data_IF_450708560160
#
_entry.id   IF_450708560160
#
_cell.length_a   1.000
_cell.length_b   1.000
_cell.length_c   1.000
_cell.angle_alpha   90.00
_cell.angle_beta   90.00
_cell.angle_gamma   90.00
#
_symmetry.space_group_name_H-M   'P 1'
#
loop_
_entity.id
_entity.type
_entity.pdbx_description
1 polymer ?
#
# COMPACT_ATOMS: atom_id res chain seq x y z
N UNK A 1 -2.70 -39.60 -5.88
CA UNK A 1 -3.25 -38.06 -5.81
C UNK A 1 -3.51 -37.24 -4.78
N UNK A 2 -2.09 -36.78 -5.10
CA UNK A 2 -2.05 -35.74 -3.35
C UNK A 2 -2.18 -34.01 -4.61
N UNK A 3 -2.99 -33.21 -4.22
CA UNK A 3 -2.75 -31.76 -4.27
C UNK A 3 -2.84 -31.20 -3.51
N UNK A 4 -1.48 -30.44 -2.96
CA UNK A 4 -0.67 -29.66 -1.76
C UNK A 4 -0.74 -28.44 -3.13
N UNK A 5 -1.64 -27.76 -2.99
CA UNK A 5 -1.39 -26.50 -3.96
C UNK A 5 -0.53 -25.48 -3.08
N UNK A 6 0.50 -24.94 -3.61
CA UNK A 6 1.63 -23.73 -3.89
C UNK A 6 1.10 -22.64 -2.81
N UNK A 7 1.55 -23.00 -1.58
CA UNK A 7 2.03 -21.67 -0.37
C UNK A 7 2.91 -21.99 0.35
N UNK A 8 3.69 -22.64 0.56
CA UNK A 8 4.94 -23.27 1.09
C UNK A 8 6.20 -22.68 0.67
N UNK A 9 7.18 -21.63 0.58
CA UNK A 9 8.45 -21.41 0.12
C UNK A 9 8.33 -19.91 -0.54
N UNK A 10 8.67 -19.12 -0.03
CA UNK A 10 9.32 -17.86 -0.07
C UNK A 10 11.12 -18.49 0.26
N UNK A 11 11.80 -19.12 -0.80
CA UNK A 11 12.73 -19.52 -0.37
C UNK A 11 14.32 -18.75 -0.74
N UNK A 12 14.56 -17.88 0.92
CA UNK A 12 15.70 -18.05 1.31
C UNK A 12 16.34 -16.39 0.53
N UNK A 13 16.13 -16.00 -0.59
CA UNK A 13 16.75 -14.22 -1.24
C UNK A 13 16.05 -13.32 -2.35
N UNK A 14 14.83 -14.30 -2.70
CA UNK A 14 13.37 -13.68 -3.48
C UNK A 14 12.93 -12.51 -3.22
N UNK A 15 12.51 -12.88 -1.22
CA UNK A 15 11.70 -12.26 -0.27
C UNK A 15 12.06 -11.08 0.03
N UNK A 16 13.69 -10.35 0.07
CA UNK A 16 14.16 -9.20 0.26
C UNK A 16 14.34 -8.24 -0.45
N UNK A 17 13.63 -8.54 -2.26
CA UNK A 17 14.17 -7.96 -3.21
C UNK A 17 12.43 -7.18 -3.62
N UNK A 18 11.59 -7.73 -2.88
CA UNK A 18 10.01 -7.08 -3.43
C UNK A 18 10.23 -6.04 -3.72
N UNK A 19 9.52 -5.29 -4.30
CA UNK A 19 9.55 -3.35 -4.03
C UNK A 19 8.19 -2.97 -3.26
N UNK A 20 8.96 -2.44 -1.75
CA UNK A 20 7.59 -1.91 -1.30
C UNK A 20 6.94 -1.01 -1.83
N UNK A 21 5.83 -1.59 -1.79
CA UNK A 21 4.78 -0.70 -2.47
C UNK A 21 3.54 -0.42 -1.72
N UNK A 22 3.07 0.51 -2.18
CA UNK A 22 1.80 1.16 -0.87
C UNK A 22 0.61 1.75 -2.24
N UNK A 23 -0.90 1.40 -1.74
CA UNK A 23 -2.03 1.17 -2.68
C UNK A 23 -2.37 2.21 -1.88
N UNK A 24 -2.72 3.37 -2.05
CA UNK A 24 -3.77 3.93 -1.59
C UNK A 24 -4.84 4.57 -2.55
N UNK A 25 -6.06 4.09 -2.06
CA UNK A 25 -7.76 4.00 -2.25
C UNK A 25 -8.52 5.20 -1.90
N UNK A 26 -8.84 5.54 -2.94
CA UNK A 26 -9.40 7.28 -2.74
C UNK A 26 -10.78 7.14 -3.49
N UNK A 27 -11.66 7.97 -3.21
CA UNK A 27 -12.57 8.49 -4.25
C UNK A 27 -13.28 9.74 -4.08
N UNK A 28 -13.60 10.20 -5.24
CA UNK A 28 -13.74 11.90 -5.79
C UNK A 28 -14.66 12.47 -4.40
N UNK A 29 -15.93 11.94 -3.99
CA UNK A 29 -16.33 12.64 -2.64
C UNK A 29 -16.15 12.28 -1.51
N UNK A 30 -14.73 12.20 -1.47
CA UNK A 30 -14.00 12.03 0.16
C UNK A 30 -13.10 13.26 0.62
N UNK A 31 -13.78 13.86 1.51
CA UNK A 31 -12.52 15.04 1.78
C UNK A 31 -11.31 14.76 2.28
N UNK A 32 -11.33 13.87 3.04
CA UNK A 32 -10.17 13.31 3.96
C UNK A 32 -9.30 12.84 2.88
N UNK A 33 -9.93 12.27 1.29
CA UNK A 33 -8.74 11.99 0.31
C UNK A 33 -7.70 13.08 -0.01
N UNK A 34 -8.12 14.20 0.22
CA UNK A 34 -7.31 15.24 -1.05
C UNK A 34 -6.05 15.58 0.12
N UNK A 35 -6.25 15.49 1.40
CA UNK A 35 -4.70 15.45 2.03
C UNK A 35 -4.18 13.26 2.05
N UNK A 36 -5.27 12.54 1.61
CA UNK A 36 -4.41 11.65 1.21
C UNK A 36 -3.15 11.47 0.15
N UNK A 37 -3.91 12.43 -0.74
CA UNK A 37 -3.30 12.49 -2.18
C UNK A 37 -1.52 13.46 -2.17
N UNK A 38 -2.24 13.86 -1.06
CA UNK A 38 -0.47 15.06 -0.37
C UNK A 38 0.23 13.94 0.42
N UNK A 39 -0.19 13.00 0.93
CA UNK A 39 0.33 12.27 2.03
C UNK A 39 1.53 11.21 0.70
N UNK A 40 0.40 10.55 -0.46
CA UNK A 40 1.29 9.98 -1.40
C UNK A 40 2.20 10.48 -2.18
N UNK A 41 1.99 12.17 -2.18
CA UNK A 41 2.99 12.41 -2.68
C UNK A 41 4.56 12.94 -1.65
N UNK A 42 4.39 12.81 -0.55
CA UNK A 42 5.42 13.22 0.58
C UNK A 42 5.59 12.06 0.70
N UNK A 43 5.14 10.68 0.44
CA UNK A 43 5.60 9.28 0.41
C UNK A 43 6.59 8.63 -0.96
N UNK A 44 6.49 9.34 -2.03
CA UNK A 44 7.10 9.74 -3.17
C UNK A 44 8.15 10.44 -3.17
N UNK A 45 8.50 11.87 -2.46
CA UNK A 45 9.70 12.33 -2.31
C UNK A 45 10.44 11.80 -1.52
N UNK A 46 10.22 11.77 -0.19
CA UNK A 46 10.63 11.02 0.80
C UNK A 46 11.40 9.86 0.69
N UNK A 47 10.84 8.70 0.44
CA UNK A 47 11.04 7.67 0.13
C UNK A 47 10.77 6.99 -1.72
N UNK A 48 12.01 7.82 -1.84
CA UNK A 48 12.32 7.35 -3.78
C UNK A 48 12.10 5.80 -4.21
N UNK A 49 12.91 4.88 -3.36
CA UNK A 49 12.04 3.24 -3.19
C UNK A 49 11.21 2.60 -2.73
N UNK A 50 10.50 3.76 -3.01
CA UNK A 50 8.71 3.16 -2.50
C UNK A 50 7.87 2.92 -3.85
N UNK A 51 7.24 2.48 -4.62
CA UNK A 51 6.50 2.62 -5.30
C UNK A 51 5.15 2.90 -4.88
N UNK A 52 4.25 3.88 -5.26
CA UNK A 52 3.13 4.54 -4.46
C UNK A 52 2.33 4.46 -5.98
N UNK A 53 1.17 4.08 -5.53
CA UNK A 53 -0.18 3.65 -6.47
C UNK A 53 -1.46 4.49 -5.61
N UNK A 54 -2.04 5.11 -6.52
CA UNK A 54 -3.23 6.11 -6.22
C UNK A 54 -4.38 5.56 -6.99
N UNK A 55 -5.74 4.68 -6.54
CA UNK A 55 -6.67 3.97 -7.02
C UNK A 55 -7.77 4.87 -6.60
N UNK A 56 -8.50 5.55 -7.20
CA UNK A 56 -9.56 5.94 -7.78
C UNK A 56 -10.75 4.90 -7.64
N UNK A 57 -11.40 4.38 -6.35
CA UNK A 57 -12.26 3.33 -6.79
C UNK A 57 -13.72 3.72 -7.48
N UNK A 58 -13.84 4.78 -7.77
CA UNK A 58 -15.46 5.28 -8.76
C UNK A 58 -14.86 5.34 -9.69
N UNK A 59 -13.35 5.12 -10.56
CA UNK A 59 -12.94 5.53 -11.94
C UNK A 59 -11.93 4.41 -12.50
N UNK A 60 -11.66 3.20 -11.63
CA UNK A 60 -10.85 2.09 -11.76
C UNK A 60 -11.90 1.22 -12.66
N UNK A 61 -10.96 0.31 -13.70
CA UNK A 61 -11.27 -0.96 -13.95
C UNK A 61 -10.74 -2.46 -12.86
N UNK A 62 -9.92 -1.70 -12.05
CA UNK A 62 -9.49 -2.68 -11.46
C UNK A 62 -10.05 -3.40 -10.03
N UNK A 63 -10.17 -4.54 -9.79
CA UNK A 63 -10.93 -5.21 -8.69
C UNK A 63 -10.64 -4.47 -7.33
N UNK A 64 -11.14 -3.61 -6.99
CA UNK A 64 -11.31 -3.39 -5.25
C UNK A 64 -11.10 -4.97 -3.99
N UNK A 65 -10.36 -4.88 -3.16
CA UNK A 65 -10.32 -5.64 -2.63
C UNK A 65 -11.35 -5.38 -1.65
N UNK A 66 -11.64 -6.51 -0.86
CA UNK A 66 -13.54 -6.16 0.43
C UNK A 66 -12.72 -6.01 1.28
N UNK A 67 -11.34 -5.84 1.55
CA UNK A 67 -10.74 -5.54 3.00
C UNK A 67 -10.33 -3.60 2.46
N UNK A 68 -10.87 -3.17 1.39
CA UNK A 68 -10.99 -1.34 1.16
C UNK A 68 -12.53 -1.54 1.04
N UNK A 69 -13.01 -1.27 2.05
CA UNK A 69 -14.69 -0.64 2.65
C UNK A 69 -14.56 0.86 2.97
N UNK A 70 -13.54 1.36 3.09
CA UNK A 70 -13.60 3.07 3.49
C UNK A 70 -12.31 3.49 2.70
N UNK A 71 -13.07 4.90 2.40
CA UNK A 71 -11.67 5.72 2.37
C UNK A 71 -11.25 6.74 2.72
N UNK A 72 -10.02 7.14 3.06
CA UNK A 72 -8.74 6.75 1.99
C UNK A 72 -8.48 5.31 2.40
N UNK A 73 -8.18 4.55 2.07
CA UNK A 73 -7.56 3.30 2.57
C UNK A 73 -6.46 2.88 2.40
N UNK A 74 -5.15 2.80 3.19
CA UNK A 74 -3.42 2.48 2.32
C UNK A 74 -3.16 0.77 2.97
N UNK A 75 -2.96 0.46 1.35
CA UNK A 75 -2.30 -1.10 1.27
C UNK A 75 -0.86 -1.22 1.64
N UNK A 76 0.10 -1.71 2.64
CA UNK A 76 1.54 -1.63 2.31
C UNK A 76 1.81 -3.54 1.96
N UNK A 77 2.11 -3.63 0.94
CA UNK A 77 2.49 -4.60 0.19
C UNK A 77 1.12 -5.37 0.19
N UNK A 78 -0.15 -4.80 -0.17
CA UNK A 78 -1.00 -5.40 -0.68
C UNK A 78 -1.93 -6.11 0.54
N UNK A 79 -1.17 -5.48 1.92
CA UNK A 79 -1.90 -5.68 3.55
C UNK A 79 -2.58 -4.55 4.14
N UNK A 80 -3.89 -4.21 4.38
CA UNK A 80 -4.01 -3.14 4.99
C UNK A 80 -3.28 -2.58 5.98
N UNK A 81 -2.46 -1.11 5.72
CA UNK A 81 -2.04 -0.28 6.47
C UNK A 81 -2.25 0.44 7.32
N UNK A 82 -3.34 1.18 6.41
CA UNK A 82 -4.10 2.46 7.59
C UNK A 82 -5.56 2.23 6.71
N UNK A 83 -6.76 2.71 7.40
CA UNK A 83 -8.01 2.56 7.56
C UNK A 83 -7.86 4.07 7.90
N UNK A 84 -7.85 5.14 6.55
CA UNK A 84 -7.92 6.47 7.23
C UNK A 84 -6.30 6.84 6.42
N UNK A 85 -6.11 8.31 7.04
CA UNK A 85 -4.95 8.83 6.54
C UNK A 85 -3.63 8.45 7.51
N UNK A 86 -2.40 7.76 7.24
CA UNK A 86 -1.56 7.57 8.44
C UNK A 86 -0.92 8.92 8.84
N UNK A 87 -0.71 9.01 10.18
CA UNK A 87 0.22 9.56 11.20
C UNK A 87 2.04 9.97 10.68
N UNK A 88 2.39 10.81 10.29
CA UNK A 88 4.01 10.96 9.88
C UNK A 88 4.79 9.59 10.55
N UNK A 89 4.74 9.55 11.88
CA UNK A 89 5.17 9.07 12.38
C UNK A 89 5.63 7.52 12.18
N UNK A 90 3.81 6.65 11.96
CA UNK A 90 3.50 5.94 11.31
C UNK A 90 4.01 5.53 9.76
N UNK A 91 4.70 6.32 9.40
CA UNK A 91 5.00 6.25 7.79
C UNK A 91 6.50 5.94 7.65
N UNK A 92 7.25 7.27 8.93
CA UNK A 92 8.53 6.76 9.48
C UNK A 92 9.18 5.23 10.16
N UNK A 93 7.66 4.72 10.67
CA UNK A 93 8.66 3.51 11.70
C UNK A 93 8.39 2.33 10.54
N UNK A 94 6.80 2.64 9.91
CA UNK A 94 7.13 1.85 8.62
C UNK A 94 7.75 1.47 7.48
N UNK A 95 8.37 2.79 6.81
CA UNK A 95 9.09 3.16 5.68
C UNK A 95 10.48 2.65 5.85
N UNK A 96 11.09 3.52 6.61
CA UNK A 96 12.31 3.89 7.13
C UNK A 96 12.88 2.04 7.57
N UNK A 97 12.81 1.41 8.11
CA UNK A 97 13.22 0.19 8.01
C UNK A 97 13.34 -1.00 6.78
N UNK A 98 12.01 -0.54 6.27
CA UNK A 98 11.59 -1.44 4.37
C UNK A 98 12.85 -0.77 3.58
N UNK A 99 13.43 0.44 3.19
CA UNK A 99 13.96 0.91 2.47
C UNK A 99 15.63 1.17 2.50
N UNK A 100 15.88 0.82 4.22
CA UNK A 100 17.42 1.17 4.43
C UNK A 100 18.03 -0.04 4.72
N UNK A 101 17.55 -1.12 4.69
CA UNK A 101 18.18 -2.15 4.82
C UNK A 101 18.54 -2.66 3.35
#
# INVERSE_FOLDING_TARGET
>A
MNKHSTSERCANERCANEPVAITVYVAAHCPTCDYAREVARSIREEYPRVQVQLVDVENTTEVIPETVFATPTYLLNGRVWSLGNPSAQKITESLGPLVNG
#
